data_IF_806152664297
#
_entry.id   IF_806152664297
#
_cell.length_a   1.000
_cell.length_b   1.000
_cell.length_c   1.000
_cell.angle_alpha   90.00
_cell.angle_beta   90.00
_cell.angle_gamma   90.00
#
_symmetry.space_group_name_H-M   'P 1'
#
loop_
_entity.id
_entity.type
_entity.pdbx_description
1 polymer ?
#
# COMPACT_ATOMS: atom_id res chain seq x y z
N UNK A 1 26.88 12.47 29.14
CA UNK A 1 27.56 13.34 27.91
C UNK A 1 28.00 12.36 26.74
N UNK A 2 26.97 11.65 25.92
CA UNK A 2 27.16 10.85 25.10
C UNK A 2 25.17 10.67 24.24
N UNK A 3 25.36 11.92 23.79
CA UNK A 3 24.35 12.46 22.75
C UNK A 3 24.82 13.04 21.63
N UNK A 4 25.28 12.09 21.06
CA UNK A 4 25.48 12.61 19.25
C UNK A 4 25.99 11.09 18.17
N UNK A 5 26.36 10.40 18.46
CA UNK A 5 26.62 9.66 17.71
C UNK A 5 25.79 8.68 16.78
N UNK A 6 24.57 9.37 16.77
CA UNK A 6 23.74 8.67 15.63
C UNK A 6 22.39 9.82 15.42
N UNK A 7 22.43 10.82 14.62
CA UNK A 7 21.45 11.20 13.72
C UNK A 7 22.48 12.99 13.02
N UNK A 8 23.36 12.27 11.89
CA UNK A 8 23.67 13.69 10.82
C UNK A 8 24.06 12.62 10.15
N UNK A 9 22.78 12.47 8.98
CA UNK A 9 22.93 11.76 7.90
C UNK A 9 23.29 12.54 6.93
N UNK A 10 24.74 12.94 6.53
CA UNK A 10 25.01 14.20 5.76
C UNK A 10 24.50 12.91 4.28
N UNK A 11 22.89 13.37 3.90
CA UNK A 11 22.75 12.41 2.73
C UNK A 11 23.44 13.32 1.30
N UNK A 12 24.96 12.72 1.16
CA UNK A 12 25.18 12.73 -0.07
C UNK A 12 24.50 12.40 -1.00
N UNK A 13 24.05 12.91 -2.88
CA UNK A 13 23.10 12.73 -3.22
C UNK A 13 23.15 11.17 -3.51
N UNK A 14 21.29 10.75 -3.49
CA UNK A 14 20.81 9.18 -3.42
C UNK A 14 21.17 8.93 -4.79
N UNK A 15 22.00 8.15 -5.36
CA UNK A 15 22.42 7.26 -5.97
C UNK A 15 21.32 6.45 -6.52
N UNK A 16 20.57 6.60 -8.12
CA UNK A 16 20.25 5.75 -9.01
C UNK A 16 20.16 4.17 -8.09
N UNK A 17 21.52 3.47 -8.34
CA UNK A 17 21.83 2.60 -7.82
C UNK A 17 21.05 1.96 -6.11
N UNK A 18 20.66 3.01 -5.21
CA UNK A 18 20.73 3.16 -3.90
C UNK A 18 19.06 2.71 -3.93
N UNK A 19 18.11 2.66 -5.28
CA UNK A 19 16.44 2.66 -5.42
C UNK A 19 16.41 0.95 -5.37
N UNK A 20 17.42 0.27 -6.09
CA UNK A 20 16.67 -0.93 -7.20
C UNK A 20 17.31 -2.03 -6.72
N UNK A 21 16.71 -2.91 -6.03
CA UNK A 21 17.53 -4.61 -5.25
C UNK A 21 16.86 -5.44 -6.06
N UNK A 22 18.16 -6.26 -6.93
CA UNK A 22 17.93 -7.34 -7.61
C UNK A 22 17.59 -8.77 -6.24
N UNK A 23 16.31 -8.69 -6.49
CA UNK A 23 15.62 -10.37 -5.56
C UNK A 23 15.64 -11.51 -6.31
N UNK A 24 16.00 -12.48 -5.76
CA UNK A 24 15.34 -14.07 -6.42
C UNK A 24 14.16 -13.89 -5.85
N UNK A 25 13.20 -14.15 -6.66
CA UNK A 25 11.66 -14.79 -6.32
C UNK A 25 11.49 -16.36 -6.53
N UNK A 26 12.66 -17.02 -6.61
CA UNK A 26 13.11 -18.22 -6.77
C UNK A 26 11.82 -18.80 -5.19
N UNK A 27 10.65 -19.50 -5.57
CA UNK A 27 9.98 -20.06 -4.46
C UNK A 27 8.24 -19.36 -5.26
N UNK A 28 7.86 -20.49 -4.84
CA UNK A 28 6.39 -19.68 -5.52
C UNK A 28 5.27 -19.34 -3.96
N UNK A 29 5.62 -19.57 -3.17
CA UNK A 29 4.90 -19.23 -2.07
C UNK A 29 5.82 -18.94 -0.65
N UNK A 30 5.24 -18.02 0.01
CA UNK A 30 5.78 -17.89 1.41
C UNK A 30 4.38 -18.17 2.36
N UNK A 31 4.85 -18.32 3.45
CA UNK A 31 3.93 -19.07 4.62
C UNK A 31 3.85 -17.54 5.53
N UNK A 32 5.05 -17.12 5.95
CA UNK A 32 5.43 -15.52 6.75
C UNK A 32 4.55 -14.56 5.75
N UNK A 33 4.44 -13.40 6.42
CA UNK A 33 4.44 -12.58 5.52
C UNK A 33 5.75 -11.72 4.81
N UNK A 34 5.68 -11.89 3.71
CA UNK A 34 6.33 -10.97 2.94
C UNK A 34 6.01 -9.64 2.13
N UNK A 35 6.28 -8.50 2.20
CA UNK A 35 6.09 -7.67 1.42
C UNK A 35 7.51 -7.11 0.12
N UNK A 36 6.95 -7.41 -1.15
CA UNK A 36 7.75 -6.80 -1.52
C UNK A 36 7.34 -5.21 -2.77
N UNK A 37 8.52 -4.42 -2.74
CA UNK A 37 7.87 -3.03 -3.16
C UNK A 37 8.09 -3.48 -4.69
N UNK A 38 7.46 -3.27 -6.01
CA UNK A 38 7.90 -3.17 -7.03
C UNK A 38 7.88 -2.30 -8.11
N UNK A 39 7.47 -1.15 -7.67
CA UNK A 39 7.74 0.22 -7.51
C UNK A 39 6.00 1.17 -8.12
N UNK A 40 6.25 2.38 -7.72
CA UNK A 40 4.68 2.82 -7.46
C UNK A 40 3.87 2.50 -6.44
N UNK A 41 2.39 2.06 -6.85
CA UNK A 41 1.28 1.38 -6.14
C UNK A 41 1.96 -0.39 -5.90
N UNK A 42 2.14 -0.68 -6.69
CA UNK A 42 2.35 -2.25 -7.36
C UNK A 42 3.26 -2.92 -6.03
N UNK A 43 2.73 -4.30 -5.48
CA UNK A 43 3.31 -4.93 -3.92
C UNK A 43 2.73 -6.36 -4.63
N UNK A 44 3.95 -7.11 -4.48
CA UNK A 44 3.81 -8.60 -4.58
C UNK A 44 3.87 -8.45 -2.69
N UNK A 45 2.59 -9.07 -2.09
CA UNK A 45 2.36 -9.80 -0.92
C UNK A 45 2.07 -11.08 -0.94
N UNK A 46 3.35 -11.95 0.12
CA UNK A 46 2.96 -12.47 -0.08
C UNK A 46 2.80 -13.67 1.42
N UNK A 47 1.68 -14.19 1.94
CA UNK A 47 1.27 -14.05 3.13
C UNK A 47 0.59 -15.50 3.21
N UNK A 48 0.93 -16.50 3.98
CA UNK A 48 -0.28 -18.16 4.00
C UNK A 48 -0.15 -18.72 2.89
N UNK A 49 0.67 -18.65 2.22
CA UNK A 49 1.05 -19.47 1.19
C UNK A 49 0.06 -18.90 -0.39
N UNK A 50 -0.54 -17.42 -0.09
CA UNK A 50 -1.00 -17.02 -1.46
C UNK A 50 0.01 -15.86 -1.52
N UNK A 51 -0.48 -15.64 -3.06
CA UNK A 51 0.33 -14.59 -4.00
C UNK A 51 -0.26 -13.61 -4.00
N UNK A 52 -0.55 -12.04 -3.86
CA UNK A 52 -1.46 -11.23 -4.18
C UNK A 52 -0.42 -10.29 -4.83
N UNK A 53 -1.49 -9.46 -5.32
CA UNK A 53 -0.47 -8.21 -6.38
C UNK A 53 -1.12 -7.07 -6.16
N UNK A 54 -1.18 -6.17 -5.81
CA UNK A 54 -1.53 -4.43 -5.94
C UNK A 54 -1.61 -3.99 -7.41
N UNK A 55 -2.58 -3.29 -7.92
CA UNK A 55 -2.38 -2.04 -8.82
C UNK A 55 -1.17 -2.14 -9.68
N UNK A 56 -1.02 -3.65 -10.75
CA UNK A 56 -0.06 -3.64 -11.44
C UNK A 56 0.72 -3.13 -12.88
N UNK A 57 1.57 -2.01 -12.07
CA UNK A 57 2.32 -1.66 -13.17
C UNK A 57 3.70 -2.03 -13.19
N UNK A 58 4.01 -3.05 -14.33
CA UNK A 58 5.20 -3.63 -14.26
C UNK A 58 6.14 -2.84 -15.17
N UNK A 59 5.57 -1.60 -16.19
CA UNK A 59 6.12 -1.07 -17.03
C UNK A 59 5.73 0.53 -17.43
N UNK A 60 5.96 0.78 -18.38
CA UNK A 60 5.69 2.29 -18.05
C UNK A 60 4.37 2.00 -19.01
N UNK A 61 3.06 2.76 -17.87
CA UNK A 61 2.04 2.57 -17.81
C UNK A 61 0.79 3.24 -19.41
N UNK A 62 1.53 2.55 -20.10
CA UNK A 62 0.41 2.88 -21.38
C UNK A 62 1.05 3.97 -22.29
N UNK A 63 0.83 3.77 -23.51
CA UNK A 63 1.58 5.28 -24.50
C UNK A 63 1.19 6.65 -24.31
N UNK A 64 0.38 7.04 -23.80
CA UNK A 64 -0.14 8.56 -23.12
C UNK A 64 1.20 8.88 -21.49
N UNK A 65 1.24 7.64 -20.83
CA UNK A 65 1.96 7.99 -20.05
C UNK A 65 3.54 7.47 -20.50
N UNK A 66 4.15 7.04 -21.12
CA UNK A 66 5.17 6.35 -21.74
C UNK A 66 5.66 8.15 -22.31
N UNK A 67 4.41 9.15 -22.98
CA UNK A 67 5.29 10.29 -23.35
C UNK A 67 5.46 11.30 -22.33
N UNK A 68 4.42 11.48 -21.19
CA UNK A 68 4.39 12.69 -20.91
C UNK A 68 4.91 11.89 -19.25
N UNK A 69 4.83 10.62 -18.88
CA UNK A 69 5.07 10.56 -17.25
C UNK A 69 5.79 9.41 -17.72
N UNK A 70 7.18 9.12 -18.13
CA UNK A 70 7.73 8.04 -18.07
C UNK A 70 8.25 7.57 -17.04
N UNK A 71 8.24 6.19 -17.09
CA UNK A 71 8.93 5.30 -15.71
C UNK A 71 10.41 5.65 -15.20
N UNK A 72 10.31 6.23 -13.90
CA UNK A 72 11.60 6.71 -13.68
C UNK A 72 12.80 5.48 -13.33
N UNK A 73 12.03 4.30 -13.05
CA UNK A 73 12.81 3.05 -12.52
C UNK A 73 12.32 1.75 -12.64
N UNK A 74 13.36 0.91 -13.38
CA UNK A 74 12.72 0.03 -13.57
C UNK A 74 11.97 -0.84 -12.99
N UNK A 75 10.33 -1.72 -12.60
CA UNK A 75 10.09 -2.39 -11.73
C UNK A 75 11.11 -3.61 -11.26
N UNK A 76 10.87 -3.32 -9.77
CA UNK A 76 11.59 -4.31 -9.20
C UNK A 76 11.69 -6.26 -9.50
N UNK A 77 10.43 -6.20 -10.11
CA UNK A 77 10.37 -7.24 -10.99
C UNK A 77 9.76 -7.69 -12.17
N UNK A 78 10.46 -8.43 -13.29
CA UNK A 78 9.26 -8.03 -14.39
C UNK A 78 8.54 -9.34 -14.80
N UNK A 79 7.34 -9.22 -15.50
CA UNK A 79 6.42 -9.81 -14.92
C UNK A 79 6.47 -11.45 -15.58
N UNK A 80 7.57 -11.66 -16.45
CA UNK A 80 7.75 -13.24 -16.76
C UNK A 80 8.42 -13.64 -15.48
N UNK A 81 8.98 -13.10 -14.03
CA UNK A 81 9.52 -13.53 -13.31
C UNK A 81 8.81 -13.57 -11.82
N UNK A 82 7.48 -13.24 -12.16
CA UNK A 82 6.24 -13.16 -10.66
C UNK A 82 6.16 -14.31 -10.56
N UNK A 83 6.17 -15.04 -9.65
CA UNK A 83 5.51 -16.19 -9.22
C UNK A 83 3.75 -16.32 -9.65
N UNK A 84 3.57 -17.50 -8.95
CA UNK A 84 2.00 -17.23 -9.45
C UNK A 84 0.97 -16.81 -9.16
N UNK A 85 0.43 -15.77 -9.65
CA UNK A 85 -0.33 -14.81 -8.36
C UNK A 85 -1.54 -15.62 -8.53
N UNK A 86 -2.64 -15.31 -7.30
CA UNK A 86 -3.46 -16.11 -6.97
C UNK A 86 -4.64 -14.82 -7.10
N UNK A 87 -4.34 -13.77 -6.37
CA UNK A 87 -5.07 -12.28 -6.42
C UNK A 87 -4.57 -11.55 -6.85
N UNK A 88 -5.45 -10.49 -7.57
CA UNK A 88 -4.96 -8.80 -8.21
C UNK A 88 -5.56 -8.02 -7.59
N UNK A 89 -5.54 -6.89 -6.86
CA UNK A 89 -6.05 -6.01 -5.92
C UNK A 89 -6.12 -5.09 -6.97
N UNK A 90 -7.13 -4.32 -6.92
CA UNK A 90 -7.29 -2.44 -7.79
C UNK A 90 -7.91 -1.87 -6.94
N UNK A 91 -7.25 -0.51 -6.62
CA UNK A 91 -7.53 0.29 -5.75
C UNK A 91 -8.92 1.11 -6.36
N UNK A 92 -8.20 1.71 -7.74
CA UNK A 92 -9.37 2.74 -8.74
C UNK A 92 -8.54 2.52 -9.92
N UNK A 93 -8.96 3.12 -11.34
CA UNK A 93 -8.95 2.94 -12.76
C UNK A 93 -8.43 3.69 -13.21
N UNK A 94 -7.43 4.30 -12.24
CA UNK A 94 -6.32 5.18 -13.26
C UNK A 94 -4.99 4.25 -13.72
N UNK A 95 -4.54 5.06 -15.30
CA UNK A 95 -3.38 3.99 -15.59
C UNK A 95 -2.09 3.79 -15.17
N UNK A 96 -1.92 4.67 -14.13
CA UNK A 96 -0.72 4.15 -13.49
C UNK A 96 -1.12 3.17 -11.91
N UNK A 97 -2.37 2.90 -11.94
CA UNK A 97 -2.44 1.99 -10.98
C UNK A 97 -3.04 0.63 -11.60
N UNK A 98 -4.41 0.49 -12.96
CA UNK A 98 -4.82 -0.25 -13.75
C UNK A 98 -3.94 -0.23 -14.85
N UNK A 99 -3.02 -0.47 -15.49
CA UNK A 99 -2.31 -0.70 -16.43
C UNK A 99 -2.65 -1.82 -17.82
N UNK A 100 -3.00 -1.43 -18.93
CA UNK A 100 -3.52 -2.59 -19.88
C UNK A 100 -2.57 -3.46 -19.78
N UNK A 101 -1.36 -2.86 -20.28
CA UNK A 101 -0.25 -4.37 -20.89
C UNK A 101 0.17 -4.79 -19.85
N UNK A 102 0.21 -4.48 -18.57
CA UNK A 102 0.41 -5.02 -17.38
C UNK A 102 -0.13 -6.40 -16.78
N UNK A 103 -1.43 -6.09 -16.32
CA UNK A 103 -2.66 -6.42 -16.48
C UNK A 103 -2.77 -7.71 -17.51
N UNK A 104 -2.62 -7.85 -19.06
CA UNK A 104 -3.01 -8.51 -19.72
C UNK A 104 -1.64 -9.48 -19.45
N UNK A 105 0.03 -9.55 -19.42
CA UNK A 105 1.03 -9.93 -19.17
C UNK A 105 0.78 -10.88 -17.83
N UNK A 106 -0.48 -10.76 -17.08
CA UNK A 106 -0.87 -11.29 -15.94
C UNK A 106 -1.76 -13.24 -16.24
N UNK A 107 -2.07 -12.71 -17.67
CA UNK A 107 -3.03 -14.09 -18.25
C UNK A 107 -2.69 -15.49 -18.12
N UNK A 108 -1.27 -15.46 -17.96
CA UNK A 108 -0.20 -16.73 -17.89
C UNK A 108 -0.57 -17.14 -16.56
N UNK A 109 -0.35 -16.60 -15.33
CA UNK A 109 -1.03 -16.95 -14.09
C UNK A 109 -1.96 -17.69 -13.92
N UNK A 110 -2.20 -19.20 -13.36
CA UNK A 110 -3.19 -19.99 -13.06
C UNK A 110 -3.96 -19.43 -12.12
N UNK A 111 -5.46 -19.56 -12.18
CA UNK A 111 -6.52 -19.43 -11.55
C UNK A 111 -6.62 -17.82 -11.29
N UNK A 112 -5.88 -16.91 -11.31
CA UNK A 112 -5.93 -15.38 -10.95
C UNK A 112 -7.48 -15.01 -10.80
N UNK A 113 -7.43 -14.34 -9.75
CA UNK A 113 -8.94 -13.55 -9.49
C UNK A 113 -8.63 -12.12 -9.41
N UNK A 114 -9.26 -11.14 -9.99
CA UNK A 114 -9.11 -10.10 -10.18
C UNK A 114 -10.21 -9.49 -8.93
N UNK A 115 -9.57 -8.76 -7.89
CA UNK A 115 -10.55 -7.87 -7.18
C UNK A 115 -10.70 -6.56 -7.67
N UNK A 116 -11.81 -6.07 -8.26
CA UNK A 116 -11.89 -4.90 -8.35
C UNK A 116 -12.89 -3.83 -7.68
N UNK A 117 -12.96 -2.82 -8.13
CA UNK A 117 -14.11 -1.55 -7.82
C UNK A 117 -15.25 -1.35 -8.66
N UNK A 118 -16.56 -1.51 -7.92
CA UNK A 118 -17.97 -1.50 -8.59
C UNK A 118 -17.72 -0.40 -10.00
N UNK A 119 -18.37 -1.09 -10.91
CA UNK A 119 -17.79 -0.70 -12.34
C UNK A 119 -16.84 -0.87 -13.46
N UNK A 120 -15.83 -1.42 -13.33
CA UNK A 120 -14.32 -1.97 -13.19
C UNK A 120 -14.87 -3.48 -14.05
N UNK A 121 -15.41 -4.28 -13.73
CA UNK A 121 -15.60 -5.24 -13.56
C UNK A 121 -15.91 -6.00 -15.51
N UNK A 122 -16.91 -4.69 -16.17
CA UNK A 122 -16.79 -4.96 -17.40
C UNK A 122 -15.56 -4.49 -18.26
N UNK A 123 -14.91 -3.59 -17.94
CA UNK A 123 -13.06 -3.60 -18.57
C UNK A 123 -12.48 -4.53 -18.40
N UNK A 124 -12.56 -5.53 -17.77
CA UNK A 124 -11.72 -6.69 -17.62
C UNK A 124 -12.51 -8.24 -18.10
N UNK A 125 -14.00 -8.16 -18.08
CA UNK A 125 -14.48 -9.14 -18.94
C UNK A 125 -14.14 -8.77 -20.55
N UNK A 126 -14.26 -7.68 -21.11
CA UNK A 126 -13.96 -7.09 -22.21
C UNK A 126 -12.70 -7.56 -23.34
N UNK A 127 -12.24 -7.56 -22.09
CA UNK A 127 -10.50 -8.20 -21.98
C UNK A 127 -10.20 -9.82 -21.93
N UNK A 128 -11.34 -10.48 -21.47
CA UNK A 128 -11.37 -12.12 -21.22
C UNK A 128 -10.53 -12.49 -20.17
N UNK A 129 -10.29 -11.93 -19.00
CA UNK A 129 -10.21 -11.94 -17.60
C UNK A 129 -11.29 -12.60 -16.85
N UNK A 130 -10.98 -14.55 -16.52
CA UNK A 130 -12.17 -14.87 -16.20
C UNK A 130 -12.92 -15.01 -15.13
N UNK A 131 -11.86 -14.39 -14.16
CA UNK A 131 -12.32 -14.38 -12.38
C UNK A 131 -12.26 -13.16 -12.05
N UNK A 132 -13.35 -12.01 -12.42
CA UNK A 132 -13.13 -10.76 -12.06
C UNK A 132 -14.61 -10.52 -10.74
N UNK A 133 -13.94 -9.88 -9.70
CA UNK A 133 -15.48 -9.66 -8.54
C UNK A 133 -15.52 -8.11 -8.51
N UNK A 134 -16.25 -7.77 -7.90
CA UNK A 134 -16.53 -6.26 -7.68
C UNK A 134 -17.33 -5.93 -6.88
N UNK A 135 -16.71 -4.71 -6.25
CA UNK A 135 -17.09 -4.44 -4.91
C UNK A 135 -17.58 -2.91 -4.51
N UNK A 136 -18.73 -2.74 -4.01
CA UNK A 136 -18.47 -1.62 -2.88
C UNK A 136 -17.84 -1.20 -1.70
N UNK A 137 -17.79 0.05 -1.24
CA UNK A 137 -17.08 0.53 -0.15
C UNK A 137 -18.05 -0.99 1.04
N UNK A 138 -17.03 -1.57 2.16
CA UNK A 138 -17.34 -2.23 3.05
C UNK A 138 -17.61 -3.83 2.90
N UNK A 139 -17.97 -4.33 1.41
CA UNK A 139 -17.95 -5.15 0.60
C UNK A 139 -16.84 -5.79 1.36
N UNK A 140 -17.35 -7.32 1.66
CA UNK A 140 -15.92 -8.03 1.71
C UNK A 140 -15.99 -9.43 1.73
N UNK A 141 -15.12 -10.25 1.16
CA UNK A 141 -14.86 -11.59 0.51
C UNK A 141 -14.35 -12.10 1.42
N UNK A 142 -14.52 -13.41 1.25
CA UNK A 142 -13.47 -14.70 2.40
C UNK A 142 -13.11 -15.86 1.66
N UNK A 143 -12.06 -16.32 0.96
CA UNK A 143 -11.62 -17.37 0.74
C UNK A 143 -10.71 -18.02 1.47
N UNK A 144 -11.46 -19.33 1.65
CA UNK A 144 -11.26 -20.90 2.31
C UNK A 144 -10.16 -21.41 1.12
N UNK A 145 -9.26 -22.36 1.65
CA UNK A 145 -8.04 -22.94 1.09
C UNK A 145 -7.39 -23.79 2.00
N UNK A 146 -6.80 -25.27 1.64
CA UNK A 146 -6.18 -25.88 2.37
C UNK A 146 -5.04 -25.09 2.44
N UNK A 147 -3.90 -25.29 3.67
CA UNK A 147 -2.76 -24.93 4.30
C UNK A 147 -1.63 -25.97 3.26
N UNK A 148 -0.52 -25.09 3.10
CA UNK A 148 0.12 -26.60 2.39
C UNK A 148 2.05 -26.03 3.38
N UNK A 149 3.01 -27.24 3.17
CA UNK A 149 4.11 -27.16 3.57
C UNK A 149 5.13 -26.59 2.50
N UNK A 150 5.99 -26.44 2.92
CA UNK A 150 7.24 -25.86 1.94
C UNK A 150 7.37 -27.06 0.86
N UNK A 151 6.72 -28.06 0.96
CA UNK A 151 7.22 -28.80 -0.03
C UNK A 151 6.25 -29.12 -0.89
N UNK A 152 5.03 -28.21 -0.32
CA UNK A 152 3.72 -28.37 -1.58
C UNK A 152 2.63 -29.52 -1.12
N UNK A 153 2.95 -30.11 0.15
CA UNK A 153 1.87 -30.70 0.30
C UNK A 153 1.04 -30.85 1.58
N UNK A 154 -0.64 -30.90 1.53
CA UNK A 154 -1.29 -29.93 2.33
C UNK A 154 -0.78 -30.32 3.77
N UNK A 155 -0.60 -29.31 4.85
CA UNK A 155 -0.08 -29.02 6.31
C UNK A 155 -1.33 -29.31 6.69
N UNK A 156 -1.38 -30.67 7.52
CA UNK A 156 -3.20 -31.08 8.40
C UNK A 156 -2.55 -30.17 9.76
N UNK A 157 -1.56 -29.65 10.19
CA UNK A 157 -1.51 -28.62 11.19
C UNK A 157 -2.29 -27.44 11.41
N UNK A 158 -2.10 -26.70 10.42
CA UNK A 158 -2.47 -25.77 9.80
C UNK A 158 -3.99 -26.10 9.46
N UNK A 159 -5.00 -25.67 9.78
CA UNK A 159 -6.55 -25.85 9.57
C UNK A 159 -7.33 -24.62 9.27
N UNK A 160 -8.70 -24.58 8.19
CA UNK A 160 -8.69 -23.33 7.91
C UNK A 160 -8.43 -22.01 7.86
N UNK A 161 -7.40 -22.21 6.68
CA UNK A 161 -7.14 -20.78 5.95
C UNK A 161 -7.71 -19.99 5.34
N UNK A 162 -8.24 -18.67 6.15
CA UNK A 162 -8.87 -17.98 5.20
C UNK A 162 -7.97 -16.76 4.91
N UNK A 163 -8.45 -16.34 3.58
CA UNK A 163 -8.09 -14.73 3.26
C UNK A 163 -8.90 -14.11 2.90
N UNK A 164 -8.98 -12.86 3.86
CA UNK A 164 -10.76 -12.12 3.44
C UNK A 164 -9.68 -11.05 3.04
N UNK A 165 -10.79 -10.32 1.94
CA UNK A 165 -10.34 -8.93 1.20
C UNK A 165 -11.72 -8.04 1.83
N UNK A 166 -11.35 -7.02 2.27
CA UNK A 166 -12.56 -6.31 2.25
C UNK A 166 -12.28 -4.50 1.41
N UNK A 167 -12.82 -4.32 0.61
CA UNK A 167 -12.72 -2.98 0.17
C UNK A 167 -13.44 -2.13 0.47
N UNK A 168 -12.44 -0.89 0.99
CA UNK A 168 -12.96 0.40 1.92
C UNK A 168 -12.62 1.76 1.22
N UNK A 169 -13.11 2.49 2.18
CA UNK A 169 -13.49 3.95 1.32
C UNK A 169 -11.88 4.35 0.58
N UNK A 170 -11.68 5.52 0.47
CA UNK A 170 -10.72 6.66 -0.01
C UNK A 170 -11.40 7.62 -0.65
N UNK A 171 -10.46 8.57 -0.36
CA UNK A 171 -11.00 10.21 -0.89
C UNK A 171 -9.92 10.33 -2.37
N UNK A 172 -10.76 9.75 -3.52
CA UNK A 172 -10.00 9.93 -4.71
C UNK A 172 -11.06 10.07 -5.98
N UNK A 173 -10.53 9.44 -7.18
CA UNK A 173 -11.35 9.92 -8.02
C UNK A 173 -10.97 8.60 -8.97
N UNK A 174 -12.00 8.75 -10.25
CA UNK A 174 -11.77 7.64 -11.16
C UNK A 174 -12.18 8.68 -12.48
N UNK A 175 -10.57 8.16 -13.38
CA UNK A 175 -11.21 8.49 -15.04
C UNK A 175 -10.07 7.60 -15.76
N UNK A 176 -11.16 7.09 -17.28
CA UNK A 176 -9.90 6.38 -18.13
C UNK A 176 -9.81 7.11 -19.82
N UNK A 177 -11.26 7.88 -19.97
CA UNK A 177 -11.51 7.90 -21.86
C UNK A 177 -12.19 9.16 -20.48
N UNK A 178 -12.23 10.56 -21.66
CA UNK A 178 -12.89 11.34 -21.84
C UNK A 178 -14.31 11.70 -20.93
N UNK A 179 -14.62 11.17 -21.09
CA UNK A 179 -16.07 11.05 -20.86
C UNK A 179 -16.87 10.11 -19.40
N UNK A 180 -15.98 9.20 -18.91
CA UNK A 180 -15.98 8.37 -17.45
C UNK A 180 -15.47 8.78 -16.79
N UNK A 181 -15.57 10.22 -16.61
CA UNK A 181 -15.11 10.88 -15.06
C UNK A 181 -15.88 10.33 -13.82
N UNK A 182 -15.77 9.58 -12.55
CA UNK A 182 -16.22 9.14 -11.87
C UNK A 182 -17.60 8.06 -12.16
N UNK A 183 -17.08 7.35 -13.00
CA UNK A 183 -18.25 5.96 -13.63
C UNK A 183 -17.96 4.89 -12.89
N UNK A 184 -17.11 4.67 -12.52
CA UNK A 184 -16.33 3.79 -12.38
C UNK A 184 -15.86 4.33 -9.79
N UNK A 185 -15.85 3.32 -9.47
CA UNK A 185 -15.54 3.21 -7.90
C UNK A 185 -14.13 3.34 -7.55
N UNK A 186 -13.59 4.00 -6.81
CA UNK A 186 -12.36 3.89 -6.58
C UNK A 186 -12.31 3.54 -4.47
N UNK A 187 -10.98 3.51 -4.10
CA UNK A 187 -10.74 3.17 -2.80
C UNK A 187 -9.79 2.49 -2.41
N UNK A 188 -9.58 1.68 -0.98
CA UNK A 188 -8.42 0.91 -0.29
C UNK A 188 -9.05 -0.13 -0.10
N UNK A 189 -8.09 -1.25 0.25
CA UNK A 189 -7.93 -2.76 0.69
C UNK A 189 -7.62 -3.20 1.80
N UNK A 190 -8.01 -3.97 2.62
CA UNK A 190 -7.95 -4.24 3.49
C UNK A 190 -7.68 -6.15 3.37
N UNK A 191 -6.43 -6.80 3.69
CA UNK A 191 -6.05 -8.03 3.26
C UNK A 191 -5.85 -8.19 5.28
N UNK A 192 -6.77 -9.73 5.07
CA UNK A 192 -7.16 -10.15 6.53
C UNK A 192 -6.63 -11.68 6.06
N UNK A 193 -5.28 -12.56 6.46
CA UNK A 193 -5.11 -13.45 6.64
C UNK A 193 -5.10 -14.40 8.08
N UNK A 194 -5.87 -15.43 7.99
CA UNK A 194 -6.25 -16.03 9.91
C UNK A 194 -6.21 -17.60 9.16
N UNK A 195 -5.87 -18.46 10.37
CA UNK A 195 -6.12 -19.77 10.46
C UNK A 195 -5.99 -20.12 11.94
N UNK A 196 -5.70 -21.93 12.43
CA UNK A 196 -6.08 -22.48 13.47
C UNK A 196 -4.89 -21.77 14.29
N UNK A 197 -4.03 -21.22 14.29
CA UNK A 197 -2.99 -20.23 15.29
C UNK A 197 -2.92 -19.04 14.88
N UNK A 198 -3.23 -17.90 13.68
CA UNK A 198 -3.26 -16.92 13.37
C UNK A 198 -4.66 -16.47 13.91
N UNK A 199 -4.41 -15.32 14.70
CA UNK A 199 -5.97 -14.84 14.45
C UNK A 199 -6.03 -13.51 13.99
N UNK A 200 -5.75 -13.49 12.85
CA UNK A 200 -5.89 -12.27 12.02
C UNK A 200 -4.56 -11.16 12.04
N UNK A 201 -3.91 -11.25 11.04
CA UNK A 201 -3.10 -10.16 10.38
C UNK A 201 -3.33 -9.94 9.84
N UNK A 202 -3.45 -8.51 9.18
CA UNK A 202 -3.84 -7.24 9.07
C UNK A 202 -3.16 -6.87 8.20
N UNK A 203 -3.44 -6.32 6.59
CA UNK A 203 -2.27 -5.55 5.91
C UNK A 203 -3.46 -4.34 5.26
N UNK A 204 -3.35 -3.22 5.10
CA UNK A 204 -3.88 -2.23 4.83
C UNK A 204 -3.26 -1.83 3.53
N UNK A 205 -4.02 -1.59 2.12
CA UNK A 205 -3.22 -0.99 0.75
C UNK A 205 -4.21 0.34 0.72
N UNK A 206 -3.68 1.45 0.84
CA UNK A 206 -4.61 2.32 0.79
C UNK A 206 -5.10 3.28 -0.53
N UNK A 207 -4.35 2.18 -1.55
CA UNK A 207 -4.47 3.27 -3.33
C UNK A 207 -4.14 4.65 -3.13
N UNK A 208 -4.76 5.41 -3.93
CA UNK A 208 -4.50 6.84 -3.96
C UNK A 208 -5.69 7.60 -3.12
N UNK A 209 -5.69 7.76 -2.03
CA UNK A 209 -6.63 9.18 -1.26
C UNK A 209 -5.52 10.28 -0.88
N UNK A 210 -6.62 11.00 -0.62
CA UNK A 210 -6.50 12.55 -0.03
C UNK A 210 -6.71 11.78 1.53
N UNK A 211 -6.11 12.90 2.31
CA UNK A 211 -6.32 12.66 3.93
C UNK A 211 -7.90 13.21 4.15
N UNK A 212 -8.82 12.50 5.10
CA UNK A 212 -10.33 13.02 5.40
C UNK A 212 -10.23 11.62 6.65
N UNK A 213 -11.83 11.50 7.25
CA UNK A 213 -12.22 10.95 7.72
C UNK A 213 -12.16 9.57 8.00
N UNK A 214 -12.29 8.87 6.86
CA UNK A 214 -12.75 7.41 6.32
C UNK A 214 -10.95 6.35 7.34
N UNK A 215 -10.19 7.44 7.30
CA UNK A 215 -8.71 6.30 7.85
C UNK A 215 -9.12 6.22 9.55
N UNK A 216 -10.14 7.07 10.23
CA UNK A 216 -10.30 6.83 11.85
C UNK A 216 -11.32 6.04 11.60
N UNK A 217 -12.41 5.80 10.68
CA UNK A 217 -13.81 5.30 9.93
C UNK A 217 -13.02 3.81 10.26
N UNK A 218 -12.23 3.22 9.05
CA UNK A 218 -11.69 2.09 9.18
C UNK A 218 -10.79 1.17 10.11
N UNK A 219 -9.87 2.39 10.93
CA UNK A 219 -9.52 1.71 12.35
C UNK A 219 -10.58 1.32 13.16
N UNK A 220 -11.45 2.05 13.25
CA UNK A 220 -12.81 1.58 14.49
C UNK A 220 -13.27 0.26 13.86
N UNK A 221 -13.40 0.13 12.65
CA UNK A 221 -13.99 -1.01 12.19
C UNK A 221 -12.97 -2.35 12.32
N UNK A 222 -12.05 -2.02 11.92
CA UNK A 222 -10.68 -3.37 11.93
C UNK A 222 -9.44 -2.56 12.68
N UNK A 223 -9.53 -3.00 14.12
CA UNK A 223 -8.61 -2.77 14.93
C UNK A 223 -7.48 -3.71 14.44
N UNK A 224 -6.33 -3.13 15.39
CA UNK A 224 -4.95 -3.85 15.11
C UNK A 224 -4.45 -4.44 13.64
N UNK A 225 -4.67 -2.94 12.90
CA UNK A 225 -3.36 -3.19 11.49
C UNK A 225 -2.33 -3.25 12.01
N UNK A 226 -1.60 -4.65 10.83
CA UNK A 226 -0.50 -4.66 11.64
C UNK A 226 0.41 -3.55 10.45
N UNK A 227 0.29 -3.98 9.32
CA UNK A 227 0.67 -3.35 8.31
C UNK A 227 0.27 -2.00 7.51
N UNK A 228 0.43 -1.11 6.83
CA UNK A 228 -0.72 -0.35 6.39
C UNK A 228 0.69 0.45 5.36
N UNK A 229 0.42 0.40 4.20
CA UNK A 229 1.23 0.40 2.83
C UNK A 229 -0.05 1.65 2.03
N UNK A 230 1.07 3.17 2.57
CA UNK A 230 0.35 4.06 2.20
C UNK A 230 1.41 5.20 1.64
N UNK A 231 0.75 6.05 0.49
CA UNK A 231 1.03 6.94 -0.05
C UNK A 231 1.84 7.89 0.18
N UNK A 232 2.76 8.65 -0.35
CA UNK A 232 3.47 9.83 -0.04
C UNK A 232 3.59 10.80 -1.19
N UNK A 233 3.13 10.84 -2.34
CA UNK A 233 3.17 11.37 -3.24
C UNK A 233 1.91 11.43 -4.13
N UNK A 234 2.02 11.80 -4.97
CA UNK A 234 2.24 12.97 -5.41
C UNK A 234 1.78 14.25 -4.52
N UNK A 235 2.88 15.24 -4.38
CA UNK A 235 2.84 16.03 -3.28
C UNK A 235 2.81 17.65 -3.79
N UNK A 236 3.23 17.84 -5.04
CA UNK A 236 3.22 19.39 -5.47
C UNK A 236 2.51 19.43 -6.94
N UNK A 237 2.01 20.43 -6.99
CA UNK A 237 1.33 21.52 -6.43
C UNK A 237 0.58 21.25 -5.27
N UNK A 238 0.57 21.40 -3.78
CA UNK A 238 -0.75 21.14 -3.30
C UNK A 238 -1.83 21.90 -2.99
N UNK A 239 -1.98 23.09 -3.80
CA UNK A 239 -3.26 23.60 -4.36
C UNK A 239 -4.36 22.72 -5.05
N UNK A 240 -3.94 21.79 -6.02
CA UNK A 240 -4.48 21.05 -6.46
C UNK A 240 -4.76 19.68 -6.51
N UNK A 241 -3.15 19.48 -6.08
CA UNK A 241 -3.09 17.47 -5.43
C UNK A 241 -3.81 17.19 -4.11
N UNK A 242 -4.11 18.06 -3.34
CA UNK A 242 -4.41 17.64 -2.08
C UNK A 242 -6.22 17.40 -1.81
N UNK A 243 -7.35 17.34 -2.81
CA UNK A 243 -8.12 16.67 -2.77
C UNK A 243 -8.43 15.26 -2.90
N UNK A 244 -7.00 14.95 -3.58
CA UNK A 244 -6.57 13.32 -4.20
C UNK A 244 -5.65 12.75 -3.75
N UNK A 245 -4.68 13.13 -3.10
CA UNK A 245 -3.47 12.56 -2.44
C UNK A 245 -2.90 12.98 -1.22
N UNK A 246 -2.52 12.36 -0.37
CA UNK A 246 -1.79 12.92 0.91
C UNK A 246 -0.60 13.42 0.28
N UNK A 247 0.03 14.39 1.44
CA UNK A 247 1.47 14.16 1.48
C UNK A 247 2.25 13.84 1.98
N UNK A 248 3.18 13.16 2.44
CA UNK A 248 4.04 12.30 3.60
C UNK A 248 3.85 12.85 4.76
N UNK A 249 3.09 14.15 5.31
CA UNK A 249 2.48 14.62 6.72
C UNK A 249 1.43 14.00 6.96
N UNK A 250 0.35 14.19 5.76
CA UNK A 250 -0.94 13.56 5.95
C UNK A 250 -1.17 12.02 5.79
N UNK A 251 0.15 11.42 5.41
CA UNK A 251 0.69 9.93 5.80
C UNK A 251 0.76 9.81 6.54
N UNK A 252 1.75 10.49 7.38
CA UNK A 252 1.62 9.69 8.63
C UNK A 252 0.47 10.00 9.80
N UNK A 253 -0.27 11.01 9.77
CA UNK A 253 -1.49 11.58 10.48
C UNK A 253 -2.41 9.80 9.90
N UNK A 254 -2.67 10.08 8.69
CA UNK A 254 -3.39 8.76 8.66
C UNK A 254 -3.26 7.49 8.66
N UNK A 255 -1.43 7.45 9.05
CA UNK A 255 -1.52 6.20 9.93
C UNK A 255 -1.56 5.90 11.06
N UNK A 256 -1.04 7.33 11.85
CA UNK A 256 -1.61 7.30 13.12
C UNK A 256 -2.96 6.90 13.47
N UNK A 257 -4.11 7.65 12.65
CA UNK A 257 -5.28 7.27 12.55
C UNK A 257 -5.76 6.02 12.25
N UNK A 258 -5.32 5.35 11.22
CA UNK A 258 -5.30 3.78 11.22
C UNK A 258 -4.31 2.81 12.25
N UNK A 259 -3.77 3.74 13.60
CA UNK A 259 -3.51 2.28 14.66
C UNK A 259 -2.63 1.63 13.92
N UNK A 260 -1.95 1.67 12.82
CA UNK A 260 -1.35 0.34 12.49
C UNK A 260 0.21 0.11 12.82
N UNK A 261 0.57 -0.95 12.72
CA UNK A 261 2.02 -1.21 13.41
C UNK A 261 3.33 -0.73 12.82
N UNK A 262 3.05 -0.78 11.18
CA UNK A 262 4.19 -1.11 9.96
C UNK A 262 3.66 0.07 9.18
N UNK A 263 4.25 0.73 8.74
CA UNK A 263 4.12 1.96 7.78
C UNK A 263 5.43 1.36 6.70
N UNK A 264 4.44 1.47 5.38
CA UNK A 264 5.50 1.22 4.25
C UNK A 264 4.90 2.49 3.27
N UNK A 265 6.24 2.85 2.49
CA UNK A 265 5.69 3.95 1.60
C UNK A 265 5.38 3.91 0.07
N UNK A 266 4.92 4.21 -0.61
CA UNK A 266 4.27 4.08 -1.55
C UNK A 266 4.31 5.47 -2.53
N UNK A 267 4.08 5.10 -3.87
CA UNK A 267 3.16 6.17 -4.78
C UNK A 267 4.12 6.99 -4.83
N UNK A 268 5.50 6.53 -4.88
CA UNK A 268 6.49 8.11 -5.07
C UNK A 268 7.69 7.49 -5.61
N UNK A 269 8.74 8.18 -6.58
CA UNK A 269 10.43 7.83 -7.09
C UNK A 269 9.97 6.77 -8.05
N UNK A 270 8.46 6.69 -8.55
CA UNK A 270 8.13 5.82 -10.24
C UNK A 270 8.32 6.82 -10.96
N UNK A 271 7.52 7.43 -10.81
CA UNK A 271 6.32 8.30 -12.01
C UNK A 271 6.37 9.62 -11.54
N UNK A 272 6.81 10.53 -12.84
CA UNK A 272 7.06 11.95 -12.34
C UNK A 272 5.17 12.91 -12.30
N UNK A 273 4.50 12.44 -11.41
CA UNK A 273 3.13 12.85 -11.65
C UNK A 273 2.40 14.36 -10.76
N UNK A 274 3.35 14.39 -10.27
CA UNK A 274 3.55 16.28 -9.54
C UNK A 274 4.82 16.61 -10.20
N UNK A 275 4.49 18.16 -9.68
CA UNK A 275 6.05 19.32 -10.28
C UNK A 275 7.40 19.31 -9.19
N UNK A 276 7.08 18.31 -8.23
CA UNK A 276 8.23 17.71 -7.38
C UNK A 276 9.57 17.32 -7.73
N UNK A 277 10.50 17.26 -7.39
CA UNK A 277 11.36 16.15 -7.63
C UNK A 277 11.21 14.58 -6.91
N UNK A 278 11.47 13.54 -7.45
CA UNK A 278 11.12 12.23 -7.43
C UNK A 278 11.56 11.47 -6.04
N UNK A 279 12.40 12.51 -4.86
CA UNK A 279 12.91 11.85 -3.95
C UNK A 279 12.20 12.89 -2.55
N UNK A 280 11.88 13.98 -2.85
CA UNK A 280 11.06 14.86 -2.43
C UNK A 280 10.07 14.16 -1.36
N UNK A 281 9.05 13.80 -1.65
CA UNK A 281 8.30 13.08 -1.01
C UNK A 281 8.97 11.84 0.49
N UNK A 282 9.55 11.41 -0.08
CA UNK A 282 10.55 10.30 0.71
C UNK A 282 11.52 11.23 2.05
N UNK A 283 12.04 12.22 1.68
CA UNK A 283 12.87 13.28 2.40
C UNK A 283 11.61 13.53 3.51
N UNK A 284 10.40 14.47 2.83
CA UNK A 284 9.93 14.92 4.14
C UNK A 284 9.32 13.73 4.54
N UNK A 285 8.40 12.41 4.53
CA UNK A 285 7.89 11.40 5.00
C UNK A 285 8.91 11.35 6.19
N UNK A 286 10.49 11.18 5.90
CA UNK A 286 11.38 10.59 7.12
C UNK A 286 12.03 12.12 8.05
N UNK A 287 11.82 13.10 7.87
CA UNK A 287 11.75 14.40 8.51
C UNK A 287 10.51 14.27 9.65
N UNK A 288 9.48 14.02 8.83
CA UNK A 288 8.61 13.63 9.62
C UNK A 288 8.11 12.92 10.75
N UNK A 289 8.51 11.49 10.43
CA UNK A 289 8.17 10.25 11.08
C UNK A 289 9.31 10.77 12.46
N UNK A 290 10.59 11.53 12.15
CA UNK A 290 11.05 11.81 13.29
C UNK A 290 10.13 12.81 14.37
N UNK A 291 9.66 13.76 13.59
CA UNK A 291 9.03 14.73 14.72
C UNK A 291 7.90 14.22 15.18
N UNK A 292 7.19 13.06 14.59
CA UNK A 292 5.98 12.63 14.77
C UNK A 292 6.36 11.61 16.15
N UNK A 293 7.64 11.09 15.98
CA UNK A 293 8.32 10.04 17.12
C UNK A 293 8.55 10.70 18.54
N UNK A 294 9.51 12.17 18.15
CA UNK A 294 9.16 13.16 19.43
C UNK A 294 8.29 13.02 19.80
N UNK A 295 7.49 12.90 19.52
CA UNK A 295 5.80 13.81 20.32
C UNK A 295 5.37 12.55 21.07
N UNK A 296 5.76 11.32 20.50
CA UNK A 296 5.18 10.06 21.01
C UNK A 296 3.94 9.32 20.30
N UNK A 297 3.48 9.92 19.12
CA UNK A 297 2.18 9.40 18.58
C UNK A 297 3.05 8.21 17.96
N UNK A 298 4.01 8.56 17.67
CA UNK A 298 4.23 6.53 16.76
C UNK A 298 5.39 5.71 17.48
N UNK A 299 5.48 6.32 18.87
CA UNK A 299 5.63 4.92 19.96
C UNK A 299 4.97 3.74 19.53
N UNK A 300 6.50 2.79 19.55
CA UNK A 300 6.20 1.58 19.15
C UNK A 300 5.67 0.86 17.94
N UNK A 301 5.90 2.12 16.57
CA UNK A 301 5.39 2.12 15.48
C UNK A 301 7.11 1.93 14.67
N UNK A 302 6.89 0.96 13.75
CA UNK A 302 8.18 0.86 12.72
C UNK A 302 7.83 1.46 11.25
N UNK A 303 8.96 2.13 10.62
CA UNK A 303 8.68 3.00 9.68
C UNK A 303 9.72 1.87 8.24
N UNK A 304 9.32 1.29 7.25
CA UNK A 304 10.40 0.93 6.76
C UNK A 304 9.79 1.34 5.22
N UNK A 305 11.69 1.40 4.80
CA UNK A 305 11.68 1.99 3.40
C UNK A 305 12.27 0.95 2.46
N UNK A 306 11.47 0.29 1.65
CA UNK A 306 12.16 -0.77 0.79
C UNK A 306 12.48 -0.02 -0.20
N UNK A 307 13.88 -0.22 -0.76
CA UNK A 307 13.66 0.13 -2.11
C UNK A 307 13.68 -1.03 -3.23
N UNK A 308 12.82 -1.00 -4.59
CA UNK A 308 12.65 -1.07 -5.53
C UNK A 308 12.65 -2.48 -5.77
N UNK A 309 12.09 -3.46 -5.73
CA UNK A 309 12.45 -4.94 -5.24
C UNK A 309 13.10 -5.60 -4.24
N UNK A 310 12.90 -5.11 -3.11
CA UNK A 310 13.79 -5.21 -1.83
C UNK A 310 12.01 -5.99 -0.79
N UNK A 311 12.75 -7.45 -0.76
CA UNK A 311 11.86 -8.07 0.15
C UNK A 311 11.94 -7.33 1.87
N UNK A 312 10.77 -7.55 2.18
CA UNK A 312 10.54 -6.95 3.68
C UNK A 312 9.76 -7.95 4.21
N UNK A 313 9.92 -8.77 5.42
CA UNK A 313 9.74 -9.87 6.15
C UNK A 313 9.26 -9.41 7.05
N UNK A 314 7.98 -9.86 7.81
CA UNK A 314 7.06 -9.24 9.01
C UNK A 314 7.16 -10.92 9.62
N UNK A 315 6.56 -10.81 10.90
CA UNK A 315 6.12 -11.92 11.82
C UNK A 315 4.91 -12.09 12.13
N UNK A 316 4.20 -12.80 12.20
CA UNK A 316 2.32 -13.33 13.25
C UNK A 316 3.10 -13.11 14.44
N UNK A 317 4.03 -13.48 14.71
CA UNK A 317 3.70 -12.81 16.11
C UNK A 317 4.28 -11.52 16.58
N UNK A 318 3.59 -10.86 17.61
CA UNK A 318 3.81 -9.50 18.15
C UNK A 318 5.83 -9.77 18.66
N UNK A 319 6.48 -8.82 18.21
CA UNK A 319 7.70 -8.94 18.48
C UNK A 319 7.65 -8.26 20.01
N UNK A 320 8.04 -9.21 20.95
CA UNK A 320 8.24 -8.36 22.19
C UNK A 320 8.71 -7.35 22.45
N UNK A 321 8.68 -5.90 22.01
CA UNK A 321 9.15 -4.86 22.04
C UNK A 321 9.65 -4.89 23.58
N UNK A 322 10.82 -4.96 24.20
CA UNK A 322 11.35 -4.15 25.50
C UNK A 322 11.09 -2.83 25.51
N UNK A 323 9.76 -2.67 26.11
CA UNK A 323 9.42 -1.33 26.72
C UNK A 323 10.82 -0.94 27.36
N UNK A 324 11.34 0.10 26.88
CA UNK A 324 12.03 1.25 27.59
C UNK A 324 11.30 2.13 28.37
N UNK A 325 10.66 1.95 29.78
CA UNK A 325 9.82 2.57 30.33
C UNK A 325 10.79 3.98 30.87
N UNK A 326 10.27 5.32 30.10
CA UNK A 326 10.85 6.36 30.08
C UNK A 326 9.94 7.21 31.27
N UNK A 327 10.20 7.25 32.74
CA UNK A 327 9.48 8.07 33.46
C UNK A 327 9.27 9.79 33.15
N UNK A 328 8.01 10.13 33.28
CA UNK A 328 7.86 11.32 33.78
C UNK A 328 7.21 12.26 32.72
N UNK A 329 5.96 12.35 32.54
CA UNK A 329 4.50 13.34 32.33
C UNK A 329 5.38 14.58 31.03
N UNK A 330 4.48 13.95 29.63
CA UNK A 330 4.88 15.36 29.02
C UNK A 330 2.89 15.56 29.18
N UNK A 331 2.77 16.83 28.07
CA UNK A 331 1.52 17.30 28.18
C UNK A 331 0.73 17.22 27.26
N UNK A 332 -0.41 16.77 26.67
CA UNK A 332 -1.04 16.00 25.58
C UNK A 332 -0.48 17.41 24.47
N UNK A 333 0.39 16.97 23.81
CA UNK A 333 0.09 17.85 22.40
C UNK A 333 -0.10 17.28 21.15
N UNK A 334 -1.62 18.26 21.53
CA UNK A 334 -2.69 18.04 20.01
C UNK A 334 -1.70 17.80 18.84
N UNK A 335 -2.47 16.92 17.73
CA UNK A 335 -1.68 16.65 16.26
C UNK A 335 -1.81 17.92 15.41
N UNK A 336 -3.12 18.64 15.79
CA UNK A 336 -3.36 20.16 15.11
C UNK A 336 -1.94 20.95 15.95
N UNK A 337 -1.72 21.06 16.99
CA UNK A 337 -0.37 22.07 17.15
C UNK A 337 1.02 21.19 16.29
N UNK A 338 1.08 20.00 16.23
CA UNK A 338 2.31 19.32 15.17
C UNK A 338 2.16 19.68 13.83
N UNK A 339 0.78 19.90 13.32
CA UNK A 339 0.70 19.64 12.25
C UNK A 339 0.35 21.08 11.28
N UNK A 340 -0.57 21.94 12.12
CA UNK A 340 -1.24 23.33 11.79
C UNK A 340 -2.51 22.61 11.25
N UNK A 341 -2.89 21.38 10.95
CA UNK A 341 -3.84 20.85 10.46
C UNK A 341 -5.21 20.98 10.96
N UNK A 342 -6.49 21.57 11.04
CA UNK A 342 -7.64 21.32 11.78
C UNK A 342 -8.64 20.33 10.53
N UNK A 343 -9.19 19.27 11.39
CA UNK A 343 -9.97 18.54 10.22
C UNK A 343 -11.39 19.06 9.62
N UNK A 344 -11.81 19.99 9.86
CA UNK A 344 -13.22 20.44 9.21
C UNK A 344 -12.51 21.01 7.77
N UNK A 345 -12.72 20.07 7.08
CA UNK A 345 -13.43 20.00 5.64
C UNK A 345 -14.42 19.22 5.38
N UNK A 346 -15.76 19.60 5.71
CA UNK A 346 -16.92 19.11 5.33
C UNK A 346 -16.56 18.64 3.73
N UNK A 347 -16.62 17.94 3.19
CA UNK A 347 -17.36 17.61 1.63
C UNK A 347 -18.63 17.68 1.85
N UNK A 348 -18.88 18.58 0.52
CA UNK A 348 -20.06 18.77 -0.05
C UNK A 348 -20.56 17.98 -0.75
N UNK A 349 -21.79 17.76 -0.37
CA UNK A 349 -22.58 16.48 -1.14
C UNK A 349 -22.97 16.25 -2.41
N UNK A 350 -23.11 17.78 -3.02
CA UNK A 350 -23.48 18.05 -4.10
C UNK A 350 -22.46 17.78 -5.34
N UNK A 351 -22.17 16.91 -5.83
CA UNK A 351 -21.34 16.59 -6.84
C UNK A 351 -20.99 15.31 -6.85
N UNK A 352 -22.24 14.59 -7.62
CA UNK A 352 -22.11 12.86 -7.67
C UNK A 352 -22.54 13.13 -9.46
#
# INVERSE_FOLDING_TARGET
MLKSLWLRVSFKKIDIKDFICETDFSGNYEQEPVITWIGHATFLIQIGGVNILTDPVLGDAGILYKIFYKRLFKPGISANKLPNIDFVLISHNHMDHMDAESLLSLKNHKNIHFLVPKGNKRWFDKRGFAKTSEYCWWDKEVFSYDSFDDFGNIDKTLSNSQINFSFLPASHWSQRGVFDKNKTLWGSWLIEYKNSEINGFKIFFAGDTAYDQHFKEISQEYPGINIALMPIGPCEPRKFIAHHHVDAKESLIAFSDLNAEHFVPMHWGTFPLGAENFDLPLHRLVNGWSDFYESGLLDGKSLHLPQIGQKVKFSYQKSQVFSYQKSQVKEEVSLEKLTGFSPDRAFDQDSL
#
